data_IF_399858817721
#
_entry.id   IF_399858817721
#
_cell.length_a   1.000
_cell.length_b   1.000
_cell.length_c   1.000
_cell.angle_alpha   90.00
_cell.angle_beta   90.00
_cell.angle_gamma   90.00
#
_symmetry.space_group_name_H-M   'P 1'
#
loop_
_entity.id
_entity.type
_entity.pdbx_description
1 polymer ?
#
# COMPACT_ATOMS: atom_id res chain seq x y z
N UNK A 1 -62.04 -12.32 11.11
CA UNK A 1 -61.05 -13.53 11.58
C UNK A 1 -60.03 -13.33 11.25
N UNK A 2 -59.30 -12.52 11.92
CA UNK A 2 -57.33 -13.00 12.23
C UNK A 2 -56.78 -12.90 10.98
N UNK A 3 -55.97 -11.85 10.70
CA UNK A 3 -54.20 -11.97 10.14
C UNK A 3 -53.77 -13.08 10.25
N UNK A 4 -53.04 -14.21 9.60
CA UNK A 4 -52.28 -15.37 9.32
C UNK A 4 -50.74 -14.24 8.39
N UNK A 5 -49.72 -13.78 8.93
CA UNK A 5 -48.65 -14.27 9.95
C UNK A 5 -47.60 -14.02 8.82
N UNK A 6 -46.43 -12.77 8.75
CA UNK A 6 -45.24 -12.77 8.65
C UNK A 6 -44.82 -14.66 9.07
N UNK A 7 -43.80 -15.33 8.04
CA UNK A 7 -43.46 -16.42 8.55
C UNK A 7 -42.25 -16.36 7.34
N UNK A 8 -41.36 -15.58 7.79
CA UNK A 8 -40.10 -15.66 7.05
C UNK A 8 -39.18 -16.79 7.43
N UNK A 9 -39.38 -17.59 6.83
CA UNK A 9 -39.10 -19.04 7.24
C UNK A 9 -37.58 -19.10 6.47
N UNK A 10 -36.84 -18.22 7.13
CA UNK A 10 -35.10 -17.88 6.47
C UNK A 10 -33.98 -18.28 6.99
N UNK A 11 -33.59 -20.52 7.12
CA UNK A 11 -32.66 -20.30 7.69
C UNK A 11 -32.43 -20.62 9.06
N UNK A 12 -32.64 -21.87 9.50
CA UNK A 12 -32.17 -22.38 10.78
C UNK A 12 -31.97 -23.76 10.02
N UNK A 13 -30.62 -24.21 10.22
CA UNK A 13 -30.10 -26.08 9.86
C UNK A 13 -29.47 -26.15 8.95
N UNK A 14 -28.65 -25.60 8.01
CA UNK A 14 -27.80 -25.62 6.73
C UNK A 14 -26.62 -25.06 6.44
N UNK A 15 -26.34 -24.18 7.64
CA UNK A 15 -25.94 -23.47 7.63
C UNK A 15 -24.71 -22.65 7.59
N UNK A 16 -23.75 -23.71 8.47
CA UNK A 16 -22.52 -23.56 9.06
C UNK A 16 -21.18 -23.48 7.48
N UNK A 17 -21.38 -24.32 7.03
CA UNK A 17 -20.13 -24.71 5.42
C UNK A 17 -20.80 -23.48 4.91
N UNK A 18 -21.94 -23.62 4.39
CA UNK A 18 -22.47 -21.83 3.18
C UNK A 18 -22.20 -20.64 4.06
N UNK A 19 -22.35 -20.42 5.60
CA UNK A 19 -22.03 -19.48 5.88
C UNK A 19 -20.64 -19.24 5.96
N UNK A 20 -19.63 -19.98 6.64
CA UNK A 20 -18.52 -20.30 5.96
C UNK A 20 -17.36 -19.69 4.85
N UNK A 21 -18.44 -19.85 3.91
CA UNK A 21 -17.59 -20.11 2.33
C UNK A 21 -18.14 -18.29 1.98
N UNK A 22 -19.38 -18.26 2.92
CA UNK A 22 -19.72 -16.79 1.91
C UNK A 22 -18.74 -15.47 2.99
N UNK A 23 -19.18 -15.53 4.20
CA UNK A 23 -18.08 -14.71 5.08
C UNK A 23 -16.71 -14.96 4.61
N UNK A 24 -15.89 -16.21 4.31
CA UNK A 24 -14.74 -16.08 3.46
C UNK A 24 -14.70 -14.92 2.19
N UNK A 25 -15.35 -15.40 1.26
CA UNK A 25 -15.82 -14.46 0.35
C UNK A 25 -15.75 -12.95 -0.07
N UNK A 26 -16.66 -12.57 1.35
CA UNK A 26 -16.88 -11.57 1.96
C UNK A 26 -15.10 -10.63 2.14
N UNK A 27 -14.32 -11.00 2.85
CA UNK A 27 -13.38 -10.95 3.60
C UNK A 27 -12.22 -10.99 2.32
N UNK A 28 -12.59 -11.61 1.32
CA UNK A 28 -11.43 -11.87 0.12
C UNK A 28 -11.49 -10.14 -0.52
N UNK A 29 -13.01 -10.42 -0.78
CA UNK A 29 -12.99 -8.76 -1.74
C UNK A 29 -12.77 -7.49 -1.13
N UNK A 30 -13.24 -7.67 0.32
CA UNK A 30 -12.37 -6.13 0.91
C UNK A 30 -11.01 -6.25 0.92
N UNK A 31 -10.81 -7.49 0.93
CA UNK A 31 -8.67 -7.44 1.12
C UNK A 31 -8.52 -6.87 -0.47
N UNK A 32 -8.76 -7.19 -1.47
CA UNK A 32 -8.87 -7.01 -2.66
C UNK A 32 -8.80 -5.27 -2.64
N UNK A 33 -10.09 -4.69 -2.29
CA UNK A 33 -9.84 -3.66 -2.87
C UNK A 33 -9.10 -2.68 -2.09
N UNK A 34 -8.88 -3.35 -0.54
CA UNK A 34 -7.93 -2.73 -0.01
C UNK A 34 -6.25 -2.66 -0.35
N UNK A 35 -6.06 -3.89 -1.15
CA UNK A 35 -4.61 -4.59 -2.18
C UNK A 35 -4.62 -3.18 -3.54
N UNK A 36 -5.80 -2.95 -3.92
CA UNK A 36 -6.18 -1.95 -4.93
C UNK A 36 -5.92 -0.47 -4.44
N UNK A 37 -6.18 -0.06 -3.69
CA UNK A 37 -5.88 1.38 -3.22
C UNK A 37 -4.56 1.50 -2.27
N UNK A 38 -3.43 0.35 -1.44
CA UNK A 38 -2.41 0.26 -0.97
C UNK A 38 -1.60 0.39 -2.56
N UNK A 39 -2.01 -0.49 -3.74
CA UNK A 39 -1.75 -0.34 -4.85
C UNK A 39 -1.05 0.68 -5.57
N UNK A 40 -2.49 1.48 -5.44
CA UNK A 40 -2.45 3.05 -6.42
C UNK A 40 -2.06 3.78 -5.33
N UNK A 41 -2.06 4.02 -4.18
CA UNK A 41 -1.18 5.22 -3.11
C UNK A 41 0.21 4.52 -2.80
N UNK A 42 0.73 3.61 -3.28
CA UNK A 42 2.15 2.64 -2.84
C UNK A 42 2.56 3.60 -3.87
N UNK A 43 3.74 4.42 -3.98
CA UNK A 43 4.37 5.21 -4.86
C UNK A 43 5.21 3.61 -5.69
N UNK A 44 5.50 3.23 -6.77
CA UNK A 44 6.09 2.49 -7.44
C UNK A 44 7.69 2.52 -6.80
N UNK A 45 7.98 2.43 -5.95
CA UNK A 45 9.11 1.72 -5.68
C UNK A 45 9.69 0.25 -5.76
N UNK A 46 8.82 0.04 -6.81
CA UNK A 46 9.43 -0.89 -8.21
C UNK A 46 10.56 -0.11 -8.63
N UNK A 47 11.55 0.01 -7.70
CA UNK A 47 13.07 0.01 -8.32
C UNK A 47 13.91 0.93 -7.61
N UNK A 48 15.11 -0.14 -7.09
CA UNK A 48 16.06 0.06 -6.65
C UNK A 48 16.68 -0.90 -5.52
N UNK A 49 16.52 -1.47 -5.21
CA UNK A 49 17.23 -2.55 -4.34
C UNK A 49 18.76 -3.27 -4.59
N UNK A 50 18.74 -2.51 -5.67
CA UNK A 50 20.19 -1.86 -6.47
C UNK A 50 20.73 -0.97 -6.91
N UNK A 51 19.60 0.18 -6.62
CA UNK A 51 20.12 1.54 -7.08
C UNK A 51 19.98 2.69 -5.75
N UNK A 52 19.30 2.14 -4.65
CA UNK A 52 19.36 3.08 -3.18
C UNK A 52 20.12 3.51 -2.56
N UNK A 53 21.74 2.81 -2.81
CA UNK A 53 23.35 3.90 -2.27
C UNK A 53 23.48 5.48 -3.65
N UNK A 54 23.05 5.10 -4.68
CA UNK A 54 23.72 6.17 -5.39
C UNK A 54 22.77 7.39 -5.34
N UNK A 55 21.31 7.49 -5.45
CA UNK A 55 20.45 8.29 -5.04
C UNK A 55 20.16 8.69 -4.12
N UNK A 56 20.18 8.02 -3.00
CA UNK A 56 20.30 8.62 -1.09
C UNK A 56 21.54 9.08 -1.29
N UNK A 57 22.62 8.98 -1.69
CA UNK A 57 23.57 10.02 -1.65
C UNK A 57 23.65 10.94 -1.86
N UNK A 58 23.50 11.16 -3.35
CA UNK A 58 23.23 12.34 -4.07
C UNK A 58 21.83 12.93 -3.19
N UNK A 59 20.86 12.88 -3.22
CA UNK A 59 19.83 13.54 -2.33
C UNK A 59 20.55 13.69 -1.30
N UNK A 60 21.34 13.60 -0.02
CA UNK A 60 21.72 13.94 0.75
C UNK A 60 22.71 15.11 0.87
N UNK A 61 23.72 14.94 -0.44
CA UNK A 61 24.21 15.59 -0.76
C UNK A 61 24.03 17.73 -1.06
N UNK A 62 22.59 17.14 -1.90
CA UNK A 62 21.28 18.21 -2.86
C UNK A 62 20.38 18.76 -1.43
N UNK A 63 20.75 17.53 -0.07
CA UNK A 63 19.65 18.71 1.19
C UNK A 63 20.70 19.32 1.78
N UNK A 64 22.29 18.77 2.01
CA UNK A 64 22.81 19.66 2.46
C UNK A 64 23.62 21.07 1.80
N UNK A 65 23.24 21.06 0.52
CA UNK A 65 23.79 22.11 -0.27
C UNK A 65 23.08 23.48 -0.14
N UNK A 66 21.45 22.73 0.00
CA UNK A 66 20.31 23.64 0.60
C UNK A 66 19.91 24.35 1.66
N UNK A 67 21.10 23.34 2.80
CA UNK A 67 20.99 23.79 4.12
C UNK A 67 22.35 25.16 4.28
N UNK A 68 23.39 25.05 3.14
CA UNK A 68 24.47 25.93 2.95
C UNK A 68 25.76 25.14 3.86
N UNK A 69 25.00 23.85 3.80
CA UNK A 69 26.30 23.09 4.55
C UNK A 69 27.73 22.59 3.89
N UNK A 70 27.45 22.67 2.97
CA UNK A 70 28.60 22.17 1.84
C UNK A 70 28.46 23.67 0.75
N UNK A 71 29.84 23.99 0.10
CA UNK A 71 30.05 24.90 -1.55
C UNK A 71 29.19 23.97 -1.92
N UNK A 72 28.61 24.92 -3.39
CA UNK A 72 28.64 24.54 -4.95
C UNK A 72 29.51 23.88 -5.57
N UNK A 73 31.06 24.36 -5.07
CA UNK A 73 32.18 23.73 -5.57
C UNK A 73 32.34 22.32 -4.71
N UNK A 74 32.03 22.10 -3.42
CA UNK A 74 32.30 20.38 -2.49
C UNK A 74 30.63 19.52 -3.14
N UNK A 75 29.75 20.41 -4.07
CA UNK A 75 28.78 19.31 -3.95
C UNK A 75 28.96 18.61 -6.29
N UNK A 76 29.94 19.58 -6.46
CA UNK A 76 30.23 19.35 -7.82
C UNK A 76 31.34 18.36 -7.91
N UNK A 77 32.57 18.46 -6.88
CA UNK A 77 33.53 17.43 -6.37
C UNK A 77 32.80 16.13 -6.17
N UNK A 78 32.08 16.06 -5.28
CA UNK A 78 31.39 14.68 -3.83
C UNK A 78 30.20 14.18 -5.47
N UNK A 79 29.35 14.97 -6.46
CA UNK A 79 28.78 14.58 -7.52
C UNK A 79 29.29 13.43 -8.59
N UNK A 80 30.47 14.21 -8.64
CA UNK A 80 31.68 13.43 -9.61
C UNK A 80 32.33 12.35 -9.37
N UNK A 81 32.31 12.25 -8.05
CA UNK A 81 33.01 10.89 -6.99
C UNK A 81 31.86 9.79 -7.40
N UNK A 82 30.49 10.38 -7.12
CA UNK A 82 29.66 9.38 -7.25
C UNK A 82 28.49 8.96 -8.41
N UNK A 83 28.86 9.22 -9.42
CA UNK A 83 28.92 9.07 -10.91
C UNK A 83 29.83 7.66 -11.61
#
# INVERSE_FOLDING_TARGET
>A
MMNGNNGGMGGMGGNIFGNFIFTFILIIIILLIIAVLVWMFKPSNKNNSDRFNNNESLDILKQRLARGEISEEEYERLKNKLK
#
